data_IF_850877576069
#
_entry.id   IF_850877576069
#
_cell.length_a   1.000
_cell.length_b   1.000
_cell.length_c   1.000
_cell.angle_alpha   90.00
_cell.angle_beta   90.00
_cell.angle_gamma   90.00
#
_symmetry.space_group_name_H-M   'P 1'
#
loop_
_entity.id
_entity.type
_entity.pdbx_description
1 polymer ?
#
# COMPACT_ATOMS: atom_id res chain seq x y z
N UNK A 1 -10.41 3.26 38.14
CA UNK A 1 -11.26 2.60 37.07
C UNK A 1 -10.72 1.91 36.06
N UNK A 2 -10.09 1.20 36.36
CA UNK A 2 -8.90 0.67 35.17
C UNK A 2 -9.68 -0.67 34.71
N UNK A 3 -9.51 -0.63 33.30
CA UNK A 3 -9.53 -2.27 32.35
C UNK A 3 -10.18 -1.82 31.04
N UNK A 4 -10.24 -0.30 30.27
CA UNK A 4 -10.84 -0.28 29.40
C UNK A 4 -9.32 0.32 28.83
N UNK A 5 -8.77 -0.75 27.34
CA UNK A 5 -7.18 0.13 26.30
C UNK A 5 -7.55 0.82 26.13
N UNK A 6 -8.12 2.10 26.22
CA UNK A 6 -8.57 3.16 25.90
C UNK A 6 -9.27 3.21 23.94
N UNK A 7 -9.37 1.52 23.96
CA UNK A 7 -10.42 1.16 22.52
C UNK A 7 -11.89 1.56 22.87
N UNK A 8 -12.59 2.65 22.89
CA UNK A 8 -13.69 2.75 22.26
C UNK A 8 -14.60 2.20 21.15
N UNK A 9 -15.83 2.24 21.59
CA UNK A 9 -16.34 1.31 20.08
C UNK A 9 -15.96 2.36 18.84
N UNK A 10 -15.17 3.19 18.67
CA UNK A 10 -14.94 3.85 17.24
C UNK A 10 -13.57 3.67 17.00
N UNK A 11 -12.95 3.07 18.05
CA UNK A 11 -11.34 2.15 17.99
C UNK A 11 -12.00 1.02 17.41
N UNK A 12 -12.88 -0.27 17.90
CA UNK A 12 -12.79 -1.22 17.39
C UNK A 12 -13.31 -1.49 16.13
N UNK A 13 -13.91 -0.32 15.79
CA UNK A 13 -14.69 -0.44 14.28
C UNK A 13 -13.46 -0.03 13.29
N UNK A 14 -12.70 1.18 13.54
CA UNK A 14 -11.31 1.34 13.04
C UNK A 14 -10.62 -0.04 12.57
N UNK A 15 -10.08 -0.65 13.94
CA UNK A 15 -9.41 -1.96 14.15
C UNK A 15 -10.10 -2.96 12.77
N UNK A 16 -11.22 -3.40 13.12
CA UNK A 16 -11.88 -4.24 12.19
C UNK A 16 -12.04 -3.69 10.90
N UNK A 17 -12.51 -2.72 10.63
CA UNK A 17 -12.48 -1.99 8.96
C UNK A 17 -10.59 -2.33 8.57
N UNK A 18 -9.59 -1.48 9.48
CA UNK A 18 -8.31 -2.13 8.84
C UNK A 18 -7.92 -3.69 8.46
N UNK A 19 -8.97 -4.46 9.44
CA UNK A 19 -8.26 -5.74 9.76
C UNK A 19 -8.59 -6.58 8.16
N UNK A 20 -10.28 -5.94 7.86
CA UNK A 20 -11.26 -6.67 6.89
C UNK A 20 -10.20 -6.37 5.29
N UNK A 21 -9.95 -4.50 5.42
CA UNK A 21 -9.49 -3.75 3.87
C UNK A 21 -7.98 -4.49 4.09
N UNK A 22 -6.83 -5.20 4.95
CA UNK A 22 -5.95 -5.96 4.93
C UNK A 22 -6.09 -7.17 4.14
N UNK A 23 -6.95 -8.08 4.80
CA UNK A 23 -7.26 -9.37 4.58
C UNK A 23 -7.65 -9.70 2.97
N UNK A 24 -8.61 -8.05 2.56
CA UNK A 24 -8.72 -8.29 0.80
C UNK A 24 -7.97 -8.30 0.09
N UNK A 25 -6.79 -7.61 0.61
CA UNK A 25 -5.37 -6.73 0.21
C UNK A 25 -4.69 -8.40 -0.15
N UNK A 26 -4.63 -8.71 0.76
CA UNK A 26 -3.92 -9.90 0.94
C UNK A 26 -4.49 -11.18 -0.01
N UNK A 27 -5.67 -11.43 0.22
CA UNK A 27 -6.72 -12.41 -0.90
C UNK A 27 -6.24 -11.76 -2.67
N UNK A 28 -6.54 -10.66 -2.37
CA UNK A 28 -6.23 -9.98 -3.88
C UNK A 28 -4.89 -9.86 -5.00
N UNK A 29 -4.30 -10.04 -3.45
CA UNK A 29 -2.55 -9.93 -4.14
C UNK A 29 -2.11 -11.51 -4.24
N UNK A 30 -2.54 -11.86 -3.73
CA UNK A 30 -2.39 -13.47 -3.66
C UNK A 30 -3.22 -13.96 -4.76
N UNK A 31 -4.20 -14.28 -5.08
CA UNK A 31 -4.73 -14.55 -6.08
C UNK A 31 -3.99 -14.01 -7.61
N UNK A 32 -3.53 -12.44 -7.60
CA UNK A 32 -2.93 -12.01 -8.62
C UNK A 32 -1.71 -12.37 -8.57
N UNK A 33 -0.47 -12.59 -7.93
CA UNK A 33 0.59 -13.37 -8.10
C UNK A 33 0.68 -14.42 -9.21
N UNK A 34 0.53 -15.27 -8.88
CA UNK A 34 0.27 -16.50 -9.89
C UNK A 34 -0.13 -16.43 -11.15
N UNK A 35 -1.24 -15.54 -11.75
CA UNK A 35 -1.20 -15.20 -12.94
C UNK A 35 -0.18 -14.22 -13.88
N UNK A 36 0.26 -13.17 -13.12
CA UNK A 36 1.44 -12.51 -13.34
C UNK A 36 2.27 -13.26 -13.36
N UNK A 37 2.89 -14.34 -12.50
CA UNK A 37 4.46 -15.46 -12.58
C UNK A 37 4.29 -16.39 -14.14
N UNK A 38 2.63 -16.66 -14.24
CA UNK A 38 2.82 -17.59 -15.70
C UNK A 38 2.61 -16.45 -17.08
N UNK A 39 2.46 -15.20 -16.63
CA UNK A 39 2.37 -14.29 -18.04
C UNK A 39 3.56 -14.02 -18.39
N UNK A 40 4.83 -13.87 -17.53
CA UNK A 40 6.32 -14.05 -17.55
C UNK A 40 6.72 -15.30 -17.92
N UNK A 41 6.23 -16.19 -17.98
CA UNK A 41 6.69 -17.57 -18.38
C UNK A 41 6.59 -17.50 -19.85
N UNK A 42 5.31 -17.28 -20.08
CA UNK A 42 4.90 -17.38 -21.53
C UNK A 42 4.79 -16.51 -22.67
N UNK A 43 5.41 -14.90 -22.61
CA UNK A 43 5.71 -14.04 -22.92
C UNK A 43 7.60 -13.92 -23.52
N UNK A 44 8.63 -14.37 -22.85
CA UNK A 44 9.22 -14.76 -23.15
C UNK A 44 10.17 -15.86 -23.03
N UNK A 45 11.34 -16.02 -23.61
CA UNK A 45 11.80 -17.51 -24.38
C UNK A 45 12.96 -17.80 -22.68
N UNK A 46 12.97 -18.93 -22.54
CA UNK A 46 13.90 -19.26 -21.05
C UNK A 46 15.21 -18.56 -20.99
N UNK A 47 16.06 -18.28 -21.38
CA UNK A 47 17.24 -17.23 -21.80
C UNK A 47 16.76 -15.78 -21.17
N UNK A 48 15.48 -15.51 -21.26
CA UNK A 48 15.62 -13.86 -21.38
C UNK A 48 14.47 -13.99 -19.75
N UNK A 49 13.94 -14.76 -19.04
CA UNK A 49 13.15 -15.16 -17.99
C UNK A 49 13.78 -14.33 -17.00
N UNK A 50 14.95 -14.38 -16.36
CA UNK A 50 15.98 -13.76 -15.56
C UNK A 50 16.04 -12.34 -15.86
N UNK A 51 16.27 -11.97 -16.98
CA UNK A 51 16.06 -10.45 -16.97
C UNK A 51 14.81 -10.07 -16.82
N UNK A 52 13.96 -10.66 -17.36
CA UNK A 52 12.29 -10.22 -17.24
C UNK A 52 11.56 -10.27 -16.08
N UNK A 53 12.00 -11.22 -15.17
CA UNK A 53 11.86 -10.91 -13.26
C UNK A 53 12.53 -10.01 -13.20
N UNK A 54 14.05 -9.82 -13.10
CA UNK A 54 14.84 -8.70 -12.73
C UNK A 54 14.30 -7.04 -13.04
N UNK A 55 13.76 -6.90 -14.43
CA UNK A 55 12.81 -5.80 -14.53
C UNK A 55 11.48 -5.70 -13.95
N UNK A 56 10.83 -6.78 -13.67
CA UNK A 56 9.76 -6.71 -13.04
C UNK A 56 9.93 -6.43 -11.49
N UNK A 57 10.87 -7.31 -11.19
CA UNK A 57 11.39 -6.63 -9.51
C UNK A 57 11.64 -5.80 -9.12
N UNK A 58 12.54 -4.43 -10.23
CA UNK A 58 12.96 -3.55 -10.36
C UNK A 58 11.89 -2.42 -10.15
N UNK A 59 10.72 -2.75 -10.96
CA UNK A 59 9.47 -1.88 -11.34
C UNK A 59 8.78 -1.71 -9.86
N UNK A 60 8.31 -2.90 -9.48
CA UNK A 60 7.90 -3.21 -8.42
C UNK A 60 8.64 -2.82 -6.41
N UNK A 61 9.88 -2.66 -6.82
CA UNK A 61 10.16 -2.51 -5.58
C UNK A 61 10.62 -0.84 -5.83
N UNK A 62 10.66 0.08 -7.32
CA UNK A 62 11.10 1.35 -7.24
C UNK A 62 9.89 1.71 -6.77
N UNK A 63 8.48 1.13 -7.65
CA UNK A 63 7.51 1.77 -7.38
C UNK A 63 6.38 1.57 -5.50
N UNK A 64 7.56 0.88 -4.83
CA UNK A 64 7.38 0.85 -3.51
C UNK A 64 7.95 1.73 -2.62
N UNK A 65 9.06 1.91 -3.02
CA UNK A 65 9.94 3.14 -2.70
C UNK A 65 9.38 4.43 -3.09
N UNK A 66 9.18 4.76 -4.69
CA UNK A 66 7.91 6.05 -4.88
C UNK A 66 6.97 6.48 -3.77
N UNK A 67 6.20 5.13 -3.59
CA UNK A 67 5.15 5.48 -2.88
C UNK A 67 5.70 5.66 -1.24
N UNK A 68 6.52 5.55 -0.65
CA UNK A 68 6.81 5.17 0.69
C UNK A 68 7.25 6.73 0.98
N UNK A 69 7.95 7.31 -0.17
CA UNK A 69 8.34 8.63 -0.36
C UNK A 69 7.72 9.80 -0.64
N UNK A 70 6.27 9.50 -0.99
CA UNK A 70 5.15 10.28 -1.29
C UNK A 70 4.53 11.13 -0.24
N UNK A 71 3.91 10.50 0.69
CA UNK A 71 3.42 11.66 1.77
C UNK A 71 4.73 12.23 2.47
N UNK A 72 6.03 12.23 2.28
CA UNK A 72 7.74 13.34 2.86
C UNK A 72 7.59 14.31 1.57
N UNK A 73 7.55 13.76 0.46
CA UNK A 73 7.22 15.21 -0.42
C UNK A 73 6.09 15.49 -0.58
N UNK A 74 4.58 15.65 -0.19
CA UNK A 74 3.72 16.35 0.16
C UNK A 74 4.16 17.35 1.32
N UNK A 75 4.63 16.68 2.22
CA UNK A 75 5.45 17.53 3.39
C UNK A 75 6.20 18.66 3.32
N UNK A 76 7.26 18.34 2.78
CA UNK A 76 7.82 18.65 1.84
C UNK A 76 7.30 20.28 0.97
N UNK A 77 6.37 20.12 0.36
CA UNK A 77 5.36 21.07 -0.19
C UNK A 77 4.72 21.93 0.88
N UNK A 78 4.49 21.52 1.96
CA UNK A 78 4.30 22.41 2.89
C UNK A 78 2.47 21.79 3.50
N UNK A 79 2.52 20.28 3.26
CA UNK A 79 1.00 20.12 3.67
C UNK A 79 1.48 19.50 5.18
N UNK A 80 0.40 19.56 6.32
CA UNK A 80 1.01 18.96 7.94
C UNK A 80 1.41 17.36 7.58
N UNK A 81 2.14 17.19 8.21
CA UNK A 81 2.42 15.77 8.63
C UNK A 81 2.16 15.50 10.28
N UNK A 82 1.20 16.39 11.27
CA UNK A 82 1.40 16.12 12.28
C UNK A 82 -0.12 16.64 12.30
N UNK A 83 -0.90 15.57 13.48
CA UNK A 83 -2.14 15.77 13.52
C UNK A 83 -2.91 15.57 14.83
N UNK A 84 -3.90 15.86 15.03
CA UNK A 84 -4.43 15.38 16.67
C UNK A 84 -4.67 13.81 16.89
N UNK A 85 -4.66 13.50 17.89
CA UNK A 85 -4.78 12.29 18.41
C UNK A 85 -6.28 11.75 17.96
N UNK A 86 -5.87 10.76 17.07
CA UNK A 86 -7.11 9.67 16.28
C UNK A 86 -7.36 10.41 15.00
N UNK A 87 -6.83 11.11 14.32
CA UNK A 87 -6.75 12.12 13.01
C UNK A 87 -5.58 11.50 12.12
N UNK A 88 -5.52 10.69 11.01
CA UNK A 88 -4.78 10.66 10.20
C UNK A 88 -3.99 12.02 9.37
N UNK A 89 -2.86 12.07 9.53
CA UNK A 89 -2.17 13.25 9.03
C UNK A 89 -2.40 13.54 7.91
N UNK A 90 -2.67 14.90 7.20
CA UNK A 90 -3.35 15.42 5.64
C UNK A 90 -2.43 14.99 4.71
N UNK A 91 -0.99 14.94 4.58
CA UNK A 91 -0.23 14.76 3.87
C UNK A 91 -0.37 12.96 3.44
N UNK A 92 -0.57 12.06 4.51
CA UNK A 92 -0.67 10.87 4.18
C UNK A 92 -2.22 10.51 3.43
N UNK A 93 -3.32 11.34 4.09
CA UNK A 93 -4.24 10.83 3.18
C UNK A 93 -4.08 11.28 1.58
N UNK A 94 -3.73 12.25 1.15
CA UNK A 94 -3.38 12.92 -0.04
C UNK A 94 -2.78 11.72 -1.01
N UNK A 95 -1.29 11.19 -0.46
CA UNK A 95 -1.10 10.14 -0.74
C UNK A 95 -1.79 9.01 -1.31
N UNK A 96 -2.83 8.69 -0.54
CA UNK A 96 -3.38 7.95 -0.32
C UNK A 96 -4.50 7.75 -1.50
N UNK A 97 -5.42 9.24 -1.74
CA UNK A 97 -5.72 9.41 -2.66
C UNK A 97 -5.80 9.55 -4.20
N UNK A 98 -3.90 10.29 -4.15
CA UNK A 98 -3.32 9.93 -5.36
C UNK A 98 -2.99 8.96 -5.97
N UNK A 99 -2.54 7.72 -5.25
CA UNK A 99 -2.31 6.48 -5.49
C UNK A 99 -3.46 5.80 -5.71
N UNK A 100 -4.54 5.88 -5.16
CA UNK A 100 -5.90 5.29 -6.08
C UNK A 100 -5.86 6.24 -7.12
N UNK A 101 -6.24 7.25 -7.66
CA UNK A 101 -6.55 7.95 -8.49
C UNK A 101 -5.47 7.17 -9.95
N UNK A 102 -4.26 6.69 -9.15
CA UNK A 102 -2.98 6.17 -10.66
C UNK A 102 -3.45 4.84 -10.77
N UNK A 103 -3.87 4.43 -9.99
CA UNK A 103 -4.44 3.05 -9.99
C UNK A 103 -5.78 2.49 -10.94
N UNK A 104 -6.61 3.96 -11.31
CA UNK A 104 -7.97 3.89 -11.47
C UNK A 104 -7.53 4.24 -13.21
#
# INVERSE_FOLDING_TARGET
NSGSFGFGYASVTALVFGAVTVALLDVSSNIAMQPFKMMVGDMVNDDQKSYAYGIQSFLSNGGAVIAAIFPFIFTAFGVANTAEKGVVPQSVVISFYVGAAILL
#
